data_IF_925105097281
#
_entry.id   IF_925105097281
#
_cell.length_a   1.000
_cell.length_b   1.000
_cell.length_c   1.000
_cell.angle_alpha   90.00
_cell.angle_beta   90.00
_cell.angle_gamma   90.00
#
_symmetry.space_group_name_H-M   'P 1'
#
loop_
_entity.id
_entity.type
_entity.pdbx_description
1 polymer ?
#
# COMPACT_ATOMS: atom_id res chain seq x y z
N UNK A 1 9.75 -4.22 -0.72
CA UNK A 1 8.02 -3.64 -0.32
C UNK A 1 7.39 -4.20 -0.92
N UNK A 2 6.24 -4.63 -1.19
CA UNK A 2 5.60 -4.03 -2.38
C UNK A 2 4.49 -3.10 -1.74
N UNK A 3 4.15 -2.40 -2.80
CA UNK A 3 3.32 -0.88 -2.88
C UNK A 3 1.82 -1.36 -2.15
N UNK A 4 1.31 -2.18 -2.51
CA UNK A 4 -0.19 -2.35 -1.81
C UNK A 4 0.32 -2.86 -0.21
N UNK A 5 1.11 -3.58 -0.05
CA UNK A 5 1.64 -3.64 1.85
C UNK A 5 1.72 -2.34 2.28
N UNK A 6 3.00 -1.64 1.78
CA UNK A 6 2.88 0.25 2.14
C UNK A 6 1.34 1.15 2.39
N UNK A 7 0.40 0.89 1.16
CA UNK A 7 -0.79 1.20 1.22
C UNK A 7 -1.27 0.72 2.46
N UNK A 8 -2.04 -0.28 2.70
CA UNK A 8 -2.58 -1.09 3.26
C UNK A 8 -2.47 -0.48 5.19
N UNK A 9 -0.76 -0.56 4.93
CA UNK A 9 0.05 -0.94 6.25
C UNK A 9 -0.55 0.45 6.93
N UNK A 10 -1.00 1.53 6.91
CA UNK A 10 -1.37 2.34 7.94
C UNK A 10 -3.19 2.27 7.97
N UNK A 11 -3.75 1.63 7.21
CA UNK A 11 -5.12 1.34 7.36
C UNK A 11 -5.08 0.25 8.61
N UNK A 12 -4.56 -0.48 8.07
CA UNK A 12 -4.18 -2.32 8.76
C UNK A 12 -3.94 -2.04 9.87
N UNK A 13 -2.75 -1.14 10.59
CA UNK A 13 -2.14 -0.63 11.82
C UNK A 13 -3.09 -0.43 12.87
N UNK A 14 -3.88 0.26 12.18
CA UNK A 14 -5.15 1.45 13.05
C UNK A 14 -6.40 0.20 13.48
N UNK A 15 -6.67 -0.73 12.66
CA UNK A 15 -7.76 -1.99 12.28
C UNK A 15 -7.02 -2.88 13.65
N UNK A 16 -5.98 -3.05 13.45
CA UNK A 16 -5.23 -4.16 14.67
C UNK A 16 -5.29 -3.48 15.67
N UNK A 17 -4.92 -2.79 16.15
CA UNK A 17 -5.09 -1.79 17.36
C UNK A 17 -6.77 -1.71 17.85
N UNK A 18 -7.31 -1.78 17.10
CA UNK A 18 -8.62 -1.39 17.73
C UNK A 18 -9.43 -2.93 17.70
N UNK A 19 -9.13 -3.75 17.03
CA UNK A 19 -9.32 -5.16 17.56
C UNK A 19 -8.83 -5.83 18.35
N UNK A 20 -7.30 -5.56 18.68
CA UNK A 20 -6.38 -6.20 19.57
C UNK A 20 -6.53 -5.02 20.72
N UNK A 21 -7.28 -5.49 21.69
CA UNK A 21 -7.42 -4.70 23.00
C UNK A 21 -5.80 -4.56 23.87
N UNK A 22 -5.68 -3.68 24.66
CA UNK A 22 -4.19 -2.98 24.59
C UNK A 22 -3.27 -3.59 25.66
N UNK A 23 -3.81 -4.48 26.05
CA UNK A 23 -3.14 -5.95 27.19
C UNK A 23 -2.39 -6.82 25.77
N UNK A 24 -3.20 -7.34 24.97
CA UNK A 24 -2.52 -8.02 23.61
C UNK A 24 -1.81 -7.45 22.88
N UNK A 25 -2.10 -6.25 22.46
CA UNK A 25 -1.56 -5.29 21.78
C UNK A 25 -0.14 -5.46 21.95
N UNK A 26 -0.07 -5.26 23.21
CA UNK A 26 1.23 -4.49 23.68
C UNK A 26 2.49 -5.99 23.72
N UNK A 27 1.53 -7.27 24.27
CA UNK A 27 2.75 -8.18 23.95
C UNK A 27 2.44 -8.52 22.43
N UNK A 28 2.29 -8.71 21.79
CA UNK A 28 2.59 -8.15 20.08
C UNK A 28 3.70 -7.81 20.02
N UNK A 29 3.07 -6.31 20.20
CA UNK A 29 4.18 -4.96 20.00
C UNK A 29 5.82 -5.43 20.40
N UNK A 30 6.04 -6.04 21.71
CA UNK A 30 7.20 -6.36 22.54
C UNK A 30 7.77 -7.92 21.64
N UNK A 31 6.63 -8.59 21.43
CA UNK A 31 7.67 -9.57 20.78
C UNK A 31 7.61 -9.57 19.33
N UNK A 32 7.36 -8.48 18.57
CA UNK A 32 7.93 -8.25 17.16
C UNK A 32 9.37 -7.41 17.68
N UNK A 33 8.89 -6.93 18.84
CA UNK A 33 10.59 -5.78 18.38
C UNK A 33 11.76 -7.00 19.21
N UNK A 34 11.27 -7.68 19.86
CA UNK A 34 12.58 -8.71 20.86
C UNK A 34 12.78 -9.48 19.35
N UNK A 35 12.04 -10.34 18.52
CA UNK A 35 12.24 -11.06 17.61
C UNK A 35 13.03 -10.30 16.54
N UNK A 36 12.63 -8.87 15.71
CA UNK A 36 12.79 -8.66 14.48
C UNK A 36 13.52 -7.34 14.75
N UNK A 37 13.62 -6.78 15.88
CA UNK A 37 13.72 -5.49 16.12
C UNK A 37 13.25 -4.32 15.41
N UNK A 38 12.14 -4.39 15.10
CA UNK A 38 10.69 -3.83 14.19
C UNK A 38 9.43 -2.95 15.47
N UNK A 39 8.86 -1.71 14.70
CA UNK A 39 7.79 -1.42 15.10
C UNK A 39 6.86 -2.34 14.74
N UNK A 40 5.47 -2.25 15.29
CA UNK A 40 4.22 -3.01 14.56
C UNK A 40 4.24 -2.37 12.99
N UNK A 41 4.06 -1.20 12.79
CA UNK A 41 4.22 -0.67 11.60
C UNK A 41 4.78 -1.37 10.38
N UNK A 42 6.55 -1.53 11.16
CA UNK A 42 7.34 -1.84 9.93
C UNK A 42 6.09 -3.19 9.77
N UNK A 43 6.40 -4.16 10.86
CA UNK A 43 5.58 -6.20 10.91
C UNK A 43 4.43 -5.87 9.67
N UNK A 44 3.65 -4.60 9.99
CA UNK A 44 2.07 -4.57 9.05
C UNK A 44 2.78 -4.03 7.56
N UNK A 45 3.96 -3.93 7.11
CA UNK A 45 4.37 -3.34 5.72
C UNK A 45 5.20 -4.62 5.71
N UNK A 46 5.43 -6.09 6.45
CA UNK A 46 5.83 -7.21 6.28
C UNK A 46 5.07 -8.21 6.48
N UNK A 47 3.57 -8.61 6.25
CA UNK A 47 2.46 -9.22 7.21
C UNK A 47 2.87 -10.49 7.48
N UNK A 48 4.48 -11.21 6.73
CA UNK A 48 4.35 -12.39 7.20
C UNK A 48 5.43 -12.54 8.56
N UNK A 49 5.86 -11.47 8.89
CA UNK A 49 6.57 -10.89 10.50
C UNK A 49 5.42 -11.07 11.37
N UNK A 50 4.51 -10.35 10.72
CA UNK A 50 3.16 -10.21 11.62
C UNK A 50 2.39 -11.47 11.87
N UNK A 51 2.04 -12.01 10.76
CA UNK A 51 1.91 -14.01 10.81
C UNK A 51 2.30 -14.65 11.87
N UNK A 52 3.56 -14.32 11.53
CA UNK A 52 4.63 -15.49 12.08
C UNK A 52 4.50 -15.14 14.19
N UNK A 53 3.80 -14.27 14.67
CA UNK A 53 3.28 -13.49 15.97
C UNK A 53 2.41 -13.95 16.44
N UNK A 54 1.79 -13.64 15.10
CA UNK A 54 0.25 -13.30 15.15
C UNK A 54 -0.06 -15.53 15.72
N UNK A 55 0.51 -16.12 15.26
CA UNK A 55 0.64 -17.71 15.08
C UNK A 55 0.95 -18.39 16.62
N UNK A 56 2.43 -17.72 17.11
CA UNK A 56 2.65 -17.39 18.63
C UNK A 56 1.68 -17.80 19.57
N UNK A 57 1.02 -16.66 19.38
CA UNK A 57 -0.19 -16.29 20.59
C UNK A 57 -1.57 -16.77 20.16
N UNK A 58 -1.67 -17.16 19.44
CA UNK A 58 -3.24 -17.63 18.95
C UNK A 58 -3.05 -18.95 18.16
N UNK A 59 -2.17 -19.54 17.87
CA UNK A 59 -2.12 -20.96 17.35
C UNK A 59 -2.81 -20.93 15.81
N UNK A 60 -3.67 -22.16 15.56
CA UNK A 60 -4.68 -21.69 14.28
C UNK A 60 -5.45 -20.80 14.51
N UNK A 61 -5.89 -19.88 15.26
CA UNK A 61 -6.67 -19.30 15.38
C UNK A 61 -6.39 -17.39 14.88
N UNK A 62 -5.40 -17.86 14.67
CA UNK A 62 -4.32 -16.10 14.28
C UNK A 62 -5.02 -16.17 12.50
N UNK A 63 -5.31 -17.42 11.86
CA UNK A 63 -6.03 -16.97 10.54
C UNK A 63 -7.52 -16.26 10.85
N UNK A 64 -8.41 -16.40 11.31
CA UNK A 64 -9.76 -15.41 11.87
C UNK A 64 -9.59 -14.34 12.29
N UNK A 65 -8.32 -13.67 12.88
CA UNK A 65 -7.67 -12.67 13.10
C UNK A 65 -7.43 -11.75 12.48
N UNK A 66 -6.77 -12.44 11.26
CA UNK A 66 -5.92 -11.85 10.61
C UNK A 66 -6.98 -11.46 9.25
N UNK A 67 -8.20 -12.51 8.93
CA UNK A 67 -9.66 -12.07 8.24
C UNK A 67 -10.63 -11.08 8.26
N UNK A 68 -10.54 -11.06 9.92
CA UNK A 68 -10.91 -9.91 10.78
C UNK A 68 -10.36 -8.72 10.49
N UNK A 69 -8.99 -8.24 10.52
CA UNK A 69 -7.78 -7.50 10.19
C UNK A 69 -8.60 -6.72 8.74
N UNK A 70 -8.52 -7.68 7.71
CA UNK A 70 -8.98 -7.22 6.70
C UNK A 70 -10.19 -7.23 6.12
N UNK A 71 -11.43 -7.36 6.57
CA UNK A 71 -12.63 -6.49 7.25
C UNK A 71 -12.90 -5.57 7.24
N UNK A 72 -13.39 -4.74 5.85
CA UNK A 72 -13.86 -3.24 6.12
C UNK A 72 -12.00 -2.67 5.66
N UNK A 73 -10.87 -3.50 5.29
CA UNK A 73 -9.85 -2.28 4.87
C UNK A 73 -9.89 -2.42 3.69
N UNK A 74 -10.41 -3.60 2.67
CA UNK A 74 -9.65 -4.25 1.71
C UNK A 74 -10.45 -5.72 1.13
N UNK A 75 -11.39 -5.68 0.11
CA UNK A 75 -12.16 -6.90 -0.81
C UNK A 75 -11.48 -7.00 -2.41
N UNK A 76 -11.52 -7.68 -2.45
CA UNK A 76 -10.85 -8.51 -4.02
C UNK A 76 -12.13 -8.67 -4.55
N UNK A 77 -12.15 -7.82 -6.24
CA UNK A 77 -13.23 -8.33 -6.71
C UNK A 77 -12.13 -9.09 -8.07
N UNK A 78 -12.69 -10.59 -8.42
CA UNK A 78 -12.50 -11.61 -9.57
C UNK A 78 -12.55 -10.44 -10.96
N UNK A 79 -11.64 -9.98 -11.61
CA UNK A 79 -11.67 -9.26 -12.70
C UNK A 79 -12.13 -10.71 -14.05
N UNK A 80 -12.60 -10.55 -14.91
CA UNK A 80 -12.74 -11.14 -16.30
C UNK A 80 -11.99 -11.36 -17.08
N UNK A 81 -10.67 -10.45 -16.63
CA UNK A 81 -9.40 -10.61 -17.33
C UNK A 81 -8.23 -11.27 -16.55
N UNK A 82 -7.37 -12.07 -17.13
CA UNK A 82 -6.65 -12.64 -16.43
C UNK A 82 -5.10 -11.62 -15.89
N UNK A 83 -5.53 -10.74 -16.20
CA UNK A 83 -3.68 -9.67 -15.98
C UNK A 83 -3.75 -8.53 -14.95
N UNK A 84 -5.28 -8.03 -14.84
CA UNK A 84 -5.45 -7.05 -14.08
C UNK A 84 -6.95 -7.05 -13.12
N UNK A 85 -7.02 -6.73 -11.65
CA UNK A 85 -7.60 -7.32 -10.81
C UNK A 85 -8.02 -5.89 -9.90
N UNK A 86 -9.44 -6.01 -9.56
CA UNK A 86 -10.12 -4.84 -8.84
C UNK A 86 -9.77 -5.10 -7.53
N UNK A 87 -9.20 -4.41 -6.88
CA UNK A 87 -9.20 -3.95 -5.46
C UNK A 87 -10.09 -2.91 -4.90
N UNK A 88 -11.00 -3.26 -3.97
CA UNK A 88 -12.03 -2.38 -3.25
C UNK A 88 -11.44 -1.53 -2.09
N UNK A 89 -11.50 -0.47 -2.04
CA UNK A 89 -11.06 -0.11 -0.53
C UNK A 89 -12.25 0.42 -0.21
N UNK A 90 -12.37 -0.05 0.98
CA UNK A 90 -13.46 0.00 2.05
C UNK A 90 -13.39 0.73 3.19
N UNK A 91 -12.06 0.93 3.33
CA UNK A 91 -11.62 2.04 4.56
C UNK A 91 -11.34 3.24 4.29
N UNK A 92 -12.30 4.09 4.71
CA UNK A 92 -12.60 5.82 4.33
C UNK A 92 -11.44 6.37 4.73
N UNK A 93 -10.02 6.05 5.52
CA UNK A 93 -9.15 6.58 5.76
C UNK A 93 -7.87 6.29 4.47
N UNK A 94 -7.86 5.22 4.05
CA UNK A 94 -7.24 4.95 2.71
C UNK A 94 -7.80 5.15 1.50
N UNK A 95 -9.36 5.30 1.54
CA UNK A 95 -9.43 6.23 0.52
C UNK A 95 -9.93 7.81 0.64
N UNK A 96 -9.72 8.17 1.70
CA UNK A 96 -9.21 9.70 1.70
C UNK A 96 -7.79 9.85 1.22
N UNK A 97 -6.79 8.98 1.59
CA UNK A 97 -5.53 9.22 0.83
C UNK A 97 -5.51 8.98 -0.41
N UNK A 98 -6.36 8.16 -1.33
CA UNK A 98 -6.48 8.08 -2.75
C UNK A 98 -6.77 9.72 -3.25
N UNK A 99 -8.38 10.04 -2.82
CA UNK A 99 -9.20 10.87 -3.36
C UNK A 99 -7.97 12.45 -2.88
N UNK A 100 -7.35 12.38 -1.52
CA UNK A 100 -6.59 13.69 -1.91
C UNK A 100 -5.14 13.68 -2.47
N UNK A 101 -4.67 12.26 -2.77
CA UNK A 101 -3.91 12.76 -4.20
C UNK A 101 -4.14 12.60 -5.34
N UNK A 102 -5.72 12.90 -5.58
CA UNK A 102 -6.02 12.54 -6.96
C UNK A 102 -6.37 14.61 -7.04
N UNK A 103 -6.63 14.65 -6.11
CA UNK A 103 -7.24 16.30 -5.86
C UNK A 103 -6.07 17.39 -5.55
N UNK A 104 -5.20 16.86 -5.52
CA UNK A 104 -3.99 17.53 -5.84
C UNK A 104 -3.29 17.41 -6.75
N UNK A 105 -3.23 18.57 -7.71
CA UNK A 105 -2.98 18.57 -8.96
C UNK A 105 -1.35 18.20 -9.10
N UNK A 106 -0.59 18.30 -8.82
CA UNK A 106 0.79 18.11 -8.67
C UNK A 106 0.53 16.49 -8.68
N UNK A 107 0.49 16.41 -7.37
CA UNK A 107 0.63 14.51 -7.08
C UNK A 107 -0.39 14.12 -8.56
N UNK A 108 -1.37 14.16 -9.02
CA UNK A 108 -2.19 13.90 -9.87
C UNK A 108 -1.30 13.65 -11.13
N UNK A 109 -0.82 14.73 -11.69
CA UNK A 109 0.36 15.25 -12.54
C UNK A 109 1.43 13.81 -12.89
N UNK A 110 1.64 13.55 -11.12
CA UNK A 110 2.89 12.72 -11.21
C UNK A 110 2.77 11.58 -11.50
N UNK A 111 1.16 11.18 -10.59
CA UNK A 111 0.45 9.31 -11.02
C UNK A 111 0.42 9.32 -12.41
N UNK A 112 -0.37 10.18 -12.81
CA UNK A 112 -0.46 9.88 -14.51
C UNK A 112 0.22 9.92 -15.24
N UNK A 113 1.87 11.01 -15.48
CA UNK A 113 2.57 10.26 -15.70
C UNK A 113 3.56 9.22 -16.13
N UNK A 114 3.20 8.68 -14.82
CA UNK A 114 4.12 6.66 -14.05
C UNK A 114 2.97 5.76 -14.90
N UNK A 115 1.63 6.02 -15.37
CA UNK A 115 0.50 5.04 -15.29
C UNK A 115 1.19 3.82 -16.60
N UNK A 116 1.49 2.54 -16.51
CA UNK A 116 2.32 1.95 -17.47
C UNK A 116 3.54 1.83 -17.42
N UNK A 117 3.95 3.01 -17.07
CA UNK A 117 5.50 3.06 -17.35
C UNK A 117 6.03 3.45 -15.94
N UNK A 118 7.64 3.41 -15.39
CA UNK A 118 8.38 3.81 -14.59
C UNK A 118 9.74 4.64 -14.96
N UNK A 119 9.49 5.82 -14.15
CA UNK A 119 10.57 6.48 -14.37
C UNK A 119 11.26 7.16 -12.97
N UNK A 120 12.57 7.74 -13.04
CA UNK A 120 13.08 8.22 -11.93
C UNK A 120 12.17 9.67 -11.68
N UNK A 121 12.58 10.01 -10.33
CA UNK A 121 11.78 11.14 -9.95
C UNK A 121 12.38 12.45 -11.23
N UNK A 122 13.45 12.93 -11.20
CA UNK A 122 13.90 13.89 -12.26
C UNK A 122 13.37 13.84 -13.57
N UNK A 123 13.23 12.70 -14.30
CA UNK A 123 12.18 12.79 -15.26
C UNK A 123 10.72 13.09 -15.13
N UNK A 124 10.16 12.55 -13.93
CA UNK A 124 8.59 12.57 -13.49
C UNK A 124 8.52 14.05 -13.49
N UNK A 125 9.73 15.07 -12.76
CA UNK A 125 9.50 16.31 -12.53
C UNK A 125 9.85 17.46 -14.21
N UNK A 126 10.72 16.57 -14.91
CA UNK A 126 10.33 17.43 -16.07
C UNK A 126 9.10 17.04 -17.14
N UNK A 127 8.76 15.79 -17.30
CA UNK A 127 7.65 16.13 -17.75
C UNK A 127 6.39 16.35 -17.41
N UNK A 128 6.18 16.57 -15.99
CA UNK A 128 5.06 17.48 -15.39
C UNK A 128 5.35 18.96 -14.98
N UNK A 129 6.44 19.16 -15.58
CA UNK A 129 6.78 20.57 -15.31
C UNK A 129 6.78 21.55 -13.47
N UNK A 130 7.23 20.68 -12.78
CA UNK A 130 6.71 20.37 -11.52
C UNK A 130 7.95 21.17 -11.31
N UNK A 131 8.12 22.45 -10.10
CA UNK A 131 9.20 22.85 -9.15
C UNK A 131 10.21 21.97 -8.78
N UNK A 132 11.00 21.81 -8.37
CA UNK A 132 12.13 20.59 -7.92
C UNK A 132 11.53 20.16 -6.65
N UNK A 133 12.14 21.49 -5.61
CA UNK A 133 11.88 21.27 -4.52
C UNK A 133 10.33 20.53 -4.00
N UNK A 134 9.23 21.22 -4.53
CA UNK A 134 8.04 21.34 -4.22
C UNK A 134 7.99 19.78 -5.09
N UNK A 135 8.24 19.45 -6.06
CA UNK A 135 7.97 18.05 -6.77
C UNK A 135 8.56 16.77 -6.24
N UNK A 136 9.79 17.03 -5.64
CA UNK A 136 10.50 15.54 -4.31
C UNK A 136 9.69 15.24 -3.29
N UNK A 137 9.56 16.82 -2.78
CA UNK A 137 7.99 16.34 -1.58
C UNK A 137 7.09 15.74 -2.06
N UNK A 138 6.30 15.95 -3.28
CA UNK A 138 5.34 14.83 -3.43
C UNK A 138 5.79 14.05 -3.84
N UNK A 139 6.47 13.39 -4.73
CA UNK A 139 6.93 12.27 -4.91
C UNK A 139 7.15 11.60 -3.66
N UNK A 140 7.43 12.14 -2.69
CA UNK A 140 8.18 11.38 -1.56
C UNK A 140 6.81 10.87 -0.78
N UNK A 141 6.16 12.11 -0.70
CA UNK A 141 4.76 12.00 0.06
C UNK A 141 3.68 10.91 -0.61
N UNK A 142 3.95 10.58 -2.22
CA UNK A 142 3.07 9.60 -3.07
C UNK A 142 3.88 7.88 -2.13
N UNK A 143 5.04 7.89 -2.52
CA UNK A 143 6.09 6.56 -2.06
C UNK A 143 5.54 6.58 -0.37
N UNK A 144 5.59 7.38 0.27
CA UNK A 144 5.23 7.27 1.44
C UNK A 144 3.17 6.85 2.06
N UNK A 145 2.66 6.75 0.53
CA UNK A 145 0.97 6.72 1.21
C UNK A 145 1.09 5.30 0.21
N UNK A 146 1.97 4.68 -0.32
CA UNK A 146 1.92 3.72 -1.29
C UNK A 146 1.16 3.65 -2.52
N UNK A 147 1.31 4.85 -3.15
CA UNK A 147 0.54 5.11 -4.35
C UNK A 147 1.72 5.50 -4.97
N UNK A 148 2.55 5.46 -5.01
CA UNK A 148 4.08 5.45 -5.87
C UNK A 148 4.95 4.12 -5.62
N UNK A 149 5.55 3.37 -6.14
CA UNK A 149 6.32 2.13 -5.71
C UNK A 149 7.93 1.86 -7.01
N UNK A 150 8.95 1.33 -6.19
CA UNK A 150 9.76 1.41 -6.80
C UNK A 150 9.78 0.22 -7.75
N UNK A 151 10.37 0.42 -8.86
CA UNK A 151 10.30 -0.16 -10.06
C UNK A 151 11.21 -0.54 -11.15
N UNK A 152 12.61 -1.07 -10.22
CA UNK A 152 13.89 -1.17 -11.68
C UNK A 152 14.90 0.24 -10.71
N UNK A 153 15.82 0.41 -11.55
CA UNK A 153 16.66 1.28 -11.62
C UNK A 153 17.01 1.58 -12.87
N UNK A 154 18.01 2.82 -12.58
CA UNK A 154 18.85 3.23 -14.07
C UNK A 154 19.83 3.62 -13.40
N UNK A 155 21.24 3.40 -14.74
CA UNK A 155 22.45 4.21 -14.36
C UNK A 155 22.61 5.31 -15.52
N UNK A 156 22.78 6.46 -14.47
CA UNK A 156 23.20 7.86 -15.03
C UNK A 156 24.25 8.00 -15.67
N UNK A 157 24.84 8.45 -16.91
CA UNK A 157 25.79 9.14 -17.30
C UNK A 157 26.93 9.30 -16.40
N UNK A 158 27.10 9.86 -15.25
CA UNK A 158 27.79 9.55 -14.02
C UNK A 158 28.23 8.46 -12.82
N UNK A 159 27.64 7.50 -13.80
CA UNK A 159 27.38 5.93 -13.42
C UNK A 159 26.33 5.69 -11.86
N UNK A 160 26.02 6.69 -11.44
CA UNK A 160 25.33 6.30 -10.39
C UNK A 160 23.36 5.73 -10.64
N UNK A 161 23.38 5.12 -9.95
CA UNK A 161 22.34 4.00 -10.02
C UNK A 161 21.03 5.11 -9.28
N UNK A 162 19.83 5.02 -9.83
CA UNK A 162 18.97 5.77 -9.65
C UNK A 162 17.78 4.92 -9.77
N UNK A 163 17.06 5.01 -8.78
CA UNK A 163 15.32 3.96 -8.45
C UNK A 163 14.27 4.67 -9.76
N UNK A 164 13.61 3.96 -10.49
CA UNK A 164 12.31 4.20 -11.05
C UNK A 164 11.33 3.84 -10.06
N UNK A 165 9.94 5.13 -10.56
CA UNK A 165 9.21 4.81 -9.70
C UNK A 165 7.21 4.28 -10.40
N UNK A 166 6.61 4.01 -10.54
CA UNK A 166 5.50 3.48 -11.20
C UNK A 166 4.81 3.77 -9.92
N UNK A 167 3.57 3.95 -10.66
CA UNK A 167 2.00 4.27 -10.25
C UNK A 167 1.66 2.43 -9.79
N UNK A 168 0.79 2.29 -8.56
CA UNK A 168 0.49 1.29 -7.88
C UNK A 168 -0.69 0.17 -8.57
N UNK A 169 -1.56 1.56 -9.36
CA UNK A 169 -3.24 0.91 -9.89
C UNK A 169 -2.72 1.71 -11.41
N UNK A 170 -3.43 1.44 -12.32
CA UNK A 170 -3.50 1.76 -13.54
C UNK A 170 -4.89 2.43 -13.73
N UNK A 171 -6.12 1.93 -13.08
CA UNK A 171 -6.96 2.83 -13.25
C UNK A 171 -7.45 2.81 -11.69
N UNK A 172 -8.80 4.05 -11.60
CA UNK A 172 -9.41 4.49 -10.10
C UNK A 172 -10.71 4.12 -10.54
N UNK A 173 -11.68 3.93 -9.84
CA UNK A 173 -12.85 4.16 -9.95
C UNK A 173 -13.30 4.50 -8.47
N UNK A 174 -14.35 5.47 -8.87
CA UNK A 174 -14.74 6.50 -7.06
C UNK A 174 -16.19 6.53 -7.06
N UNK A 175 -17.08 5.67 -5.79
CA UNK A 175 -18.48 5.82 -5.91
C UNK A 175 -18.72 6.23 -4.93
N UNK A 176 -19.76 7.16 -5.26
CA UNK A 176 -20.29 7.88 -3.79
C UNK A 176 -21.64 7.72 -3.63
N UNK A 177 -22.17 6.63 -2.46
CA UNK A 177 -23.59 6.10 -2.34
C UNK A 177 -23.99 6.46 -1.41
N UNK A 178 -25.08 7.45 -0.62
CA UNK A 178 -25.39 7.74 0.58
C UNK A 178 -24.45 8.34 1.46
N UNK A 179 -23.44 9.50 1.05
CA UNK A 179 -22.32 9.87 1.98
C UNK A 179 -21.17 8.84 2.07
N UNK A 180 -21.65 7.16 1.47
CA UNK A 180 -20.28 6.17 1.68
C UNK A 180 -19.45 6.80 0.35
N UNK A 181 -18.08 6.79 0.64
CA UNK A 181 -17.17 7.02 -0.46
C UNK A 181 -16.53 5.26 -0.61
N UNK A 182 -16.09 4.81 -1.51
CA UNK A 182 -16.01 3.60 -2.08
C UNK A 182 -14.81 3.97 -3.29
N UNK A 183 -13.60 3.63 -2.99
CA UNK A 183 -12.63 3.90 -4.40
C UNK A 183 -11.97 1.98 -4.15
N UNK A 184 -11.93 2.42 -5.45
CA UNK A 184 -11.69 0.65 -6.66
C UNK A 184 -10.64 0.89 -7.41
N UNK A 185 -9.66 0.36 -7.10
CA UNK A 185 -8.29 0.50 -7.86
C UNK A 185 -7.78 -0.96 -8.80
N UNK A 186 -7.54 -0.83 -9.84
CA UNK A 186 -7.34 -1.83 -10.91
C UNK A 186 -5.27 -1.89 -10.59
N UNK A 187 -5.07 -3.14 -10.26
CA UNK A 187 -3.73 -3.34 -9.77
C UNK A 187 -3.36 -4.68 -10.70
N UNK A 188 -2.14 -4.31 -11.42
CA UNK A 188 -1.49 -5.92 -12.05
C UNK A 188 -1.23 -7.38 -11.31
N UNK A 189 -1.67 -8.09 -12.14
CA UNK A 189 -1.83 -9.46 -10.83
C UNK A 189 -0.64 -9.49 -9.97
N UNK A 190 0.65 -9.15 -10.77
CA UNK A 190 1.86 -9.55 -10.20
C UNK A 190 2.03 -8.77 -8.69
N UNK A 191 0.96 -7.68 -9.09
CA UNK A 191 1.38 -6.60 -7.38
C UNK A 191 0.63 -6.93 -6.21
N UNK A 192 -0.57 -7.78 -6.43
CA UNK A 192 -1.10 -8.70 -5.96
C UNK A 192 -0.47 -10.50 -5.62
N UNK A 193 0.64 -10.45 -6.26
CA UNK A 193 0.83 -12.19 -5.78
C UNK A 193 2.52 -11.65 -4.65
N UNK A 194 3.07 -10.31 -5.37
CA UNK A 194 3.77 -10.16 -4.69
C UNK A 194 3.47 -9.13 -2.75
N UNK A 195 2.28 -9.04 -2.91
CA UNK A 195 1.70 -8.48 -2.02
C UNK A 195 1.37 -9.72 -0.59
N UNK A 196 2.49 -9.34 0.58
CA UNK A 196 2.71 -10.57 1.66
C UNK A 196 0.79 -9.93 2.77
N UNK A 197 0.16 -9.09 2.74
CA UNK A 197 -0.77 -8.84 3.24
C UNK A 197 -2.10 -9.32 2.40
N UNK A 198 -1.86 -9.42 0.96
CA UNK A 198 -2.87 -10.11 0.73
C UNK A 198 -2.79 -11.61 -0.09
N UNK A 199 -1.69 -11.75 0.19
CA UNK A 199 -1.07 -13.85 0.22
C UNK A 199 -1.86 -14.33 1.19
N UNK A 200 -1.60 -13.59 2.44
CA UNK A 200 -1.86 -13.87 4.19
C UNK A 200 -3.27 -13.80 4.33
N UNK A 201 -4.03 -12.61 4.00
CA UNK A 201 -5.10 -13.07 4.86
C UNK A 201 -6.63 -12.76 3.73
N UNK A 202 -6.41 -12.83 2.72
CA UNK A 202 -7.15 -12.76 1.47
C UNK A 202 -7.33 -14.27 0.81
N UNK A 203 -5.93 -14.84 0.65
CA UNK A 203 -6.03 -16.49 -0.66
C UNK A 203 -5.66 -17.74 0.34
N UNK A 204 -5.24 -16.92 1.99
CA UNK A 204 -5.35 -18.35 2.73
C UNK A 204 -6.93 -19.04 3.26
#
# INVERSE_FOLDING_TARGET
MSGLDSLLAKSLTVTIRENLGDRTLQKIEQRIFERHGISLTKAVENFSILDGVLREFFGGGAEGIEKQFMKGVVALEQSASQEKEWVTIEDSRLATIVLKSLGDDDKNKILNAVIGKSMIISDILFVTQIPQTSGYRKVNSLIEEGLLVADGYDTLADGKTVTKYKTLFENVQINIVQNKISVKIQVPEKSLKNSSVIQIACCR
#
